data_IF_814247128001
#
_entry.id   IF_814247128001
#
_cell.length_a   1.000
_cell.length_b   1.000
_cell.length_c   1.000
_cell.angle_alpha   90.00
_cell.angle_beta   90.00
_cell.angle_gamma   90.00
#
_symmetry.space_group_name_H-M   'P 1'
#
loop_
_entity.id
_entity.type
_entity.pdbx_description
1 polymer ?
#
# COMPACT_ATOMS: atom_id res chain seq x y z
N UNK A 1 -3.52 -13.98 5.25
CA UNK A 1 -2.73 -13.43 4.31
C UNK A 1 -2.80 -12.49 4.06
N UNK A 2 -1.93 -12.11 3.53
CA UNK A 2 -1.18 -10.69 3.25
C UNK A 2 -1.43 -9.95 2.62
N UNK A 3 -2.07 -8.52 2.70
CA UNK A 3 -2.35 -7.52 1.71
C UNK A 3 -1.57 -6.23 1.84
N UNK A 4 -0.75 -5.55 0.23
CA UNK A 4 -0.63 -4.41 0.60
C UNK A 4 -0.80 -3.60 -0.70
N UNK A 5 -1.60 -2.28 -0.26
CA UNK A 5 -2.08 -1.87 -1.26
C UNK A 5 -1.60 -0.41 -1.42
N UNK A 6 -1.06 -0.22 -2.80
CA UNK A 6 -0.57 1.90 -2.29
C UNK A 6 -0.72 2.16 -3.92
N UNK A 7 -1.06 3.67 -3.71
CA UNK A 7 -1.51 4.27 -5.14
C UNK A 7 -1.77 5.78 -4.19
N UNK A 8 -2.14 6.57 -5.61
CA UNK A 8 -2.44 7.91 -5.49
C UNK A 8 -3.58 8.23 -5.80
N UNK A 9 -4.62 9.22 -4.99
CA UNK A 9 -5.87 9.49 -4.87
C UNK A 9 -6.26 11.04 -4.65
N UNK A 10 -7.05 11.62 -5.18
CA UNK A 10 -7.84 13.21 -4.14
C UNK A 10 -6.99 13.42 -3.64
N UNK A 11 -5.27 14.07 -4.36
CA UNK A 11 -4.14 14.64 -3.62
C UNK A 11 -3.43 13.55 -2.47
N UNK A 12 -3.74 12.84 -2.07
CA UNK A 12 -3.13 11.93 -1.12
C UNK A 12 -2.48 10.87 -1.49
N UNK A 13 -0.98 10.99 -1.45
CA UNK A 13 -0.93 9.22 -1.69
C UNK A 13 -0.62 7.95 -0.52
N UNK A 14 -1.36 7.15 -0.37
CA UNK A 14 -1.32 6.05 0.82
C UNK A 14 -0.25 4.54 0.09
N UNK A 15 -0.26 4.25 1.68
CA UNK A 15 0.30 2.79 1.05
C UNK A 15 -0.41 2.25 2.43
N UNK A 16 -1.07 0.87 2.55
CA UNK A 16 -1.34 0.34 3.48
C UNK A 16 -0.58 -0.87 3.33
N UNK A 17 -1.03 -1.79 4.68
CA UNK A 17 0.09 -3.61 5.02
C UNK A 17 -1.39 -3.80 6.01
N UNK A 18 -1.72 -5.21 5.55
CA UNK A 18 -3.04 -5.60 6.07
C UNK A 18 -2.31 -7.85 6.30
N UNK A 19 -2.24 -7.75 7.39
CA UNK A 19 -2.22 -9.14 7.82
C UNK A 19 -3.07 -9.74 8.54
N UNK A 20 -3.44 -10.79 8.23
CA UNK A 20 -4.68 -12.13 8.52
C UNK A 20 -6.07 -10.94 8.71
N UNK A 21 -6.56 -9.72 7.89
CA UNK A 21 -7.90 -9.31 8.22
C UNK A 21 -7.33 -7.67 9.15
N UNK A 22 -5.58 -7.73 9.50
CA UNK A 22 -5.66 -6.50 10.61
C UNK A 22 -4.99 -5.70 9.80
N UNK A 23 -5.01 -4.41 9.87
CA UNK A 23 -4.16 -3.30 9.75
C UNK A 23 -2.76 -3.65 10.69
N UNK A 24 -1.37 -3.95 9.80
CA UNK A 24 -0.36 -3.49 10.72
C UNK A 24 0.35 -2.34 10.67
N UNK A 25 0.00 -1.59 9.39
CA UNK A 25 0.88 -0.43 8.79
C UNK A 25 -0.04 0.40 7.81
N UNK A 26 0.17 2.06 8.50
CA UNK A 26 -0.04 2.71 6.57
C UNK A 26 0.77 3.74 7.18
N UNK A 27 1.12 4.22 5.65
CA UNK A 27 1.36 5.91 5.55
C UNK A 27 0.40 6.47 4.31
N UNK A 28 0.21 8.03 4.84
CA UNK A 28 -0.58 8.62 3.73
C UNK A 28 -0.24 9.92 4.02
N UNK A 29 -0.30 10.82 2.94
CA UNK A 29 0.92 11.85 2.89
C UNK A 29 -0.21 12.97 1.93
N UNK A 30 -0.39 13.99 2.15
CA UNK A 30 -0.72 14.83 0.74
C UNK A 30 0.45 14.94 0.08
N UNK A 31 -0.45 15.05 -1.37
CA UNK A 31 0.77 15.08 -2.42
C UNK A 31 -0.33 16.13 -3.52
N UNK A 32 0.51 16.82 -4.68
CA UNK A 32 -0.22 17.20 -5.66
C UNK A 32 -0.92 16.54 -6.38
N UNK A 33 -2.03 16.79 -6.41
CA UNK A 33 -2.62 15.59 -7.53
C UNK A 33 -2.05 15.49 -9.26
N UNK A 34 -1.19 15.82 -9.34
CA UNK A 34 -0.48 15.60 -10.34
C UNK A 34 0.46 14.50 -10.29
N UNK A 35 -0.01 13.14 -11.20
CA UNK A 35 1.34 12.28 -10.75
C UNK A 35 2.62 12.02 -10.76
N UNK A 36 2.91 11.88 -9.54
CA UNK A 36 4.27 11.40 -9.12
C UNK A 36 4.41 10.09 -9.18
N UNK A 37 5.10 9.41 -10.25
CA UNK A 37 5.31 7.99 -10.42
C UNK A 37 6.31 7.52 -9.20
N UNK A 38 7.37 8.36 -9.56
CA UNK A 38 8.99 8.52 -8.67
C UNK A 38 8.46 7.96 -7.08
N UNK A 39 7.65 8.39 -7.06
CA UNK A 39 6.95 9.17 -5.06
C UNK A 39 6.49 7.74 -4.72
N UNK A 40 5.50 7.41 -6.13
CA UNK A 40 4.48 5.86 -5.69
C UNK A 40 5.57 4.76 -5.63
N UNK A 41 6.92 5.02 -6.35
CA UNK A 41 7.98 3.97 -6.50
C UNK A 41 8.41 3.72 -4.88
N UNK A 42 8.73 5.12 -4.45
CA UNK A 42 9.52 4.99 -2.88
C UNK A 42 8.27 4.44 -1.93
N UNK A 43 7.33 5.10 -2.01
CA UNK A 43 6.02 3.92 -1.25
C UNK A 43 5.73 2.67 -1.30
N UNK A 44 5.65 2.42 -2.40
CA UNK A 44 5.63 0.71 -3.08
C UNK A 44 7.35 0.24 -2.04
N UNK A 45 8.44 0.79 -2.27
CA UNK A 45 9.27 0.11 -1.95
C UNK A 45 9.25 0.80 -0.22
N UNK A 46 8.60 1.25 0.64
CA UNK A 46 8.39 1.67 2.10
C UNK A 46 6.92 0.40 2.18
N UNK A 47 6.26 -0.15 1.66
CA UNK A 47 5.14 -0.80 2.12
C UNK A 47 6.11 -2.47 1.87
N UNK A 48 6.49 -2.22 0.83
CA UNK A 48 7.22 -3.69 0.48
C UNK A 48 8.14 -3.86 2.34
N UNK A 49 9.13 -2.92 2.26
CA UNK A 49 9.88 -3.12 3.70
C UNK A 49 9.45 -2.70 4.93
N UNK A 50 7.90 -2.80 5.17
CA UNK A 50 7.57 -2.79 6.28
C UNK A 50 6.72 -4.74 6.32
N UNK A 51 6.11 -5.04 5.07
CA UNK A 51 5.90 -6.32 5.32
C UNK A 51 7.40 -7.12 5.71
N UNK A 52 8.50 -7.13 5.07
CA UNK A 52 9.81 -7.75 5.71
C UNK A 52 10.21 -7.53 7.42
N UNK A 53 9.69 -6.24 7.95
CA UNK A 53 10.28 -5.99 9.04
C UNK A 53 8.95 -6.85 9.71
N UNK A 54 7.83 -6.81 9.48
CA UNK A 54 7.16 -7.79 9.87
C UNK A 54 6.96 -9.21 9.94
N UNK A 55 7.52 -9.97 8.77
CA UNK A 55 7.55 -11.41 8.41
C UNK A 55 8.92 -11.84 9.67
N UNK A 56 10.30 -11.07 9.74
CA UNK A 56 11.05 -11.12 10.42
C UNK A 56 10.82 -10.86 12.23
N UNK A 57 9.69 -10.51 12.58
CA UNK A 57 9.40 -9.93 14.29
C UNK A 57 8.23 -11.66 14.32
N UNK A 58 7.98 -11.85 13.44
CA UNK A 58 6.78 -13.23 13.56
C UNK A 58 7.61 -14.19 14.54
N UNK A 59 7.22 -14.53 15.58
CA UNK A 59 7.35 -15.71 16.61
C UNK A 59 7.59 -17.47 15.80
N UNK A 60 6.57 -17.60 14.85
CA UNK A 60 6.93 -18.42 13.79
C UNK A 60 6.83 -18.58 12.24
N UNK A 61 8.06 -18.82 11.58
CA UNK A 61 8.04 -18.46 10.26
C UNK A 61 6.99 -18.63 9.17
N UNK A 62 6.69 -17.81 8.89
CA UNK A 62 5.15 -17.76 7.56
C UNK A 62 5.51 -19.09 6.64
N UNK A 63 4.67 -19.98 6.04
CA UNK A 63 4.92 -20.77 5.59
C UNK A 63 5.23 -20.47 4.13
N UNK A 64 6.19 -21.31 3.37
CA UNK A 64 6.44 -21.13 2.06
C UNK A 64 5.35 -21.21 1.14
N UNK A 65 3.73 -21.32 1.45
CA UNK A 65 2.76 -21.25 0.39
C UNK A 65 1.52 -19.98 0.76
N UNK A 66 2.53 -19.51 1.89
CA UNK A 66 1.73 -17.84 2.20
C UNK A 66 2.10 -16.85 1.19
N UNK A 67 1.39 -16.36 0.69
CA UNK A 67 1.06 -15.26 -0.83
C UNK A 67 0.68 -13.94 -0.19
N UNK A 68 1.95 -12.96 -0.56
CA UNK A 68 1.49 -11.61 -0.22
C UNK A 68 0.53 -10.96 -1.62
N UNK A 69 -0.13 -10.35 -1.51
CA UNK A 69 -1.21 -9.80 -2.46
C UNK A 69 -0.63 -8.11 -2.89
N UNK A 70 0.04 -7.82 -3.93
CA UNK A 70 -0.21 -6.47 -3.92
C UNK A 70 -0.43 -6.05 -4.99
N UNK A 71 -1.18 -4.37 -4.49
CA UNK A 71 -1.80 -4.25 -5.41
C UNK A 71 -1.20 -2.37 -5.61
N UNK A 72 -0.93 -2.12 -6.52
CA UNK A 72 -0.39 -0.73 -7.40
C UNK A 72 -1.22 0.25 -8.45
N UNK A 73 -1.15 1.33 -8.02
CA UNK A 73 -2.05 2.20 -8.72
C UNK A 73 -1.08 2.73 -10.26
N UNK A 74 -0.17 1.92 -10.19
CA UNK A 74 0.59 2.01 -12.01
C UNK A 74 1.00 0.99 -12.51
N UNK A 75 0.62 1.36 -13.41
CA UNK A 75 1.13 -0.06 -14.27
C UNK A 75 2.68 0.08 -14.90
N UNK A 76 3.25 1.20 -14.66
CA UNK A 76 5.06 0.94 -14.61
C UNK A 76 5.24 0.03 -13.31
N UNK A 77 4.88 0.28 -12.53
CA UNK A 77 5.32 -0.81 -11.63
C UNK A 77 4.98 -2.07 -11.39
N UNK A 78 3.73 -2.03 -11.56
CA UNK A 78 2.75 -3.75 -11.60
C UNK A 78 4.04 -4.30 -12.87
N UNK A 79 4.07 -3.38 -13.54
CA UNK A 79 4.72 -4.25 -15.13
C UNK A 79 5.97 -4.72 -14.87
N UNK A 80 6.99 -3.58 -14.07
CA UNK A 80 8.32 -3.57 -13.61
C UNK A 80 7.93 -5.05 -12.57
N UNK A 81 7.57 -4.91 -11.73
CA UNK A 81 7.54 -6.19 -10.99
C UNK A 81 6.94 -7.63 -11.18
N UNK A 82 6.15 -7.45 -12.50
CA UNK A 82 6.03 -9.44 -12.71
C UNK A 82 6.72 -9.57 -14.51
N UNK A 83 7.45 -8.48 -14.93
CA UNK A 83 7.95 -8.94 -16.22
C UNK A 83 9.19 -8.25 -16.40
N UNK A 84 9.96 -7.31 -15.43
CA UNK A 84 11.20 -7.09 -15.16
C UNK A 84 11.22 -6.27 -16.54
N UNK A 85 10.16 -5.69 -17.29
CA UNK A 85 10.80 -5.21 -18.61
C UNK A 85 10.18 -3.57 -17.78
N UNK A 86 11.19 -2.23 -18.01
CA UNK A 86 10.78 -0.72 -17.63
C UNK A 86 11.24 -0.50 -19.22
N UNK A 87 10.44 0.50 -19.95
CA UNK A 87 10.73 1.45 -21.37
C UNK A 87 10.62 2.82 -20.50
N UNK A 88 11.22 3.00 -19.46
CA UNK A 88 10.91 4.38 -18.66
C UNK A 88 11.82 5.25 -17.97
N UNK A 89 11.77 6.05 -18.01
CA UNK A 89 13.28 7.21 -16.94
C UNK A 89 12.68 6.70 -15.46
N UNK A 90 12.49 5.86 -15.24
CA UNK A 90 12.04 5.62 -13.78
C UNK A 90 13.03 4.20 -13.48
N UNK A 91 13.91 3.55 -14.38
CA UNK A 91 14.37 2.38 -14.35
C UNK A 91 15.33 1.97 -13.17
N UNK A 92 15.81 3.10 -12.73
CA UNK A 92 16.87 3.30 -11.88
C UNK A 92 16.02 2.99 -10.57
N UNK A 93 14.99 3.79 -10.34
CA UNK A 93 13.98 3.56 -8.84
C UNK A 93 13.94 2.26 -9.10
N UNK A 94 12.96 1.45 -10.26
CA UNK A 94 12.23 0.80 -10.03
C UNK A 94 13.77 -0.63 -9.99
N UNK A 95 15.01 -0.63 -10.36
CA UNK A 95 15.73 -1.25 -9.85
C UNK A 95 15.85 -1.50 -8.64
N UNK A 96 15.84 -0.39 -7.87
CA UNK A 96 15.76 -0.30 -6.05
C UNK A 96 14.80 -1.08 -5.55
N UNK A 97 13.33 -0.69 -6.02
CA UNK A 97 12.29 -1.18 -5.23
C UNK A 97 12.61 -2.71 -5.60
N UNK A 98 13.00 -3.17 -7.08
CA UNK A 98 13.09 -5.21 -7.15
C UNK A 98 13.81 -5.76 -6.17
N UNK A 99 15.20 -4.96 -5.56
CA UNK A 99 15.89 -5.39 -4.98
C UNK A 99 15.40 -5.64 -3.66
N UNK A 100 14.53 -4.76 -3.05
CA UNK A 100 13.59 -5.03 -1.59
C UNK A 100 12.48 -5.92 -2.15
N UNK A 101 11.89 -5.84 -3.19
CA UNK A 101 10.96 -7.23 -3.64
C UNK A 101 11.29 -8.46 -3.38
N UNK A 102 12.78 -9.22 -4.31
CA UNK A 102 13.22 -9.93 -4.11
C UNK A 102 14.08 -10.70 -2.68
N UNK A 103 13.78 -9.63 -1.65
CA UNK A 103 14.16 -9.99 -0.79
C UNK A 103 12.66 -10.70 0.38
N UNK A 104 11.87 -10.68 -0.10
CA UNK A 104 10.01 -11.33 0.41
C UNK A 104 10.56 -12.85 0.14
N UNK A 105 10.49 -13.30 1.17
CA UNK A 105 10.74 -15.15 1.65
C UNK A 105 9.49 -15.71 1.31
N UNK A 106 8.68 -14.94 0.35
CA UNK A 106 7.28 -15.77 0.05
C UNK A 106 7.20 -15.31 -0.84
N UNK A 107 5.76 -15.92 -1.81
CA UNK A 107 5.16 -15.46 -2.91
C UNK A 107 4.64 -14.43 -2.84
N UNK A 108 4.89 -13.47 -3.79
CA UNK A 108 4.47 -11.99 -4.31
C UNK A 108 2.81 -12.22 -5.43
N UNK A 109 2.43 -11.78 -5.32
CA UNK A 109 1.16 -11.90 -6.73
C UNK A 109 0.57 -10.13 -6.74
N UNK A 110 1.34 -9.61 -8.01
CA UNK A 110 1.30 -8.20 -8.25
C UNK A 110 0.66 -7.84 -9.15
N UNK A 111 -0.73 -6.40 -8.87
CA UNK A 111 -1.54 -6.12 -9.72
C UNK A 111 -1.60 -4.91 -9.72
N UNK A 112 -2.28 -4.52 -11.46
CA UNK A 112 -2.19 -3.25 -11.40
C UNK A 112 -3.77 -3.02 -11.07
N UNK A 113 -4.21 -2.08 -10.24
CA UNK A 113 -5.25 -1.15 -10.20
C UNK A 113 -5.09 0.44 -9.93
N UNK A 114 -5.88 0.67 -11.08
CA UNK A 114 -5.80 2.76 -10.51
C UNK A 114 -6.79 3.04 -8.99
N UNK A 115 -7.22 1.96 -8.63
CA UNK A 115 -7.89 2.66 -7.25
C UNK A 115 -7.32 1.88 -6.11
N UNK A 116 -5.94 1.52 -6.41
CA UNK A 116 -5.41 0.89 -5.36
C UNK A 116 -4.82 2.58 -4.25
N UNK A 117 -4.94 1.71 -3.58
CA UNK A 117 -4.75 2.54 -2.06
C UNK A 117 -5.40 3.62 -2.26
N UNK A 118 -6.39 3.49 -2.74
CA UNK A 118 -7.75 4.62 -2.35
C UNK A 118 -8.59 3.54 -1.64
N UNK A 119 -9.46 2.95 -2.23
CA UNK A 119 -10.46 1.61 -1.48
C UNK A 119 -10.01 1.09 -0.28
N UNK A 120 -8.73 0.33 -0.31
CA UNK A 120 -8.42 0.05 1.10
C UNK A 120 -7.92 1.55 1.92
N UNK A 121 -7.52 2.46 1.59
CA UNK A 121 -7.08 3.47 2.65
C UNK A 121 -8.33 4.00 2.89
N UNK A 122 -9.28 4.23 2.40
CA UNK A 122 -10.82 4.44 2.28
C UNK A 122 -11.28 3.51 3.35
N UNK A 123 -11.56 2.37 3.20
CA UNK A 123 -12.03 1.93 4.35
C UNK A 123 -11.43 1.81 5.74
N UNK A 124 -9.46 1.86 5.40
CA UNK A 124 -8.84 2.24 7.01
C UNK A 124 -9.58 3.23 7.32
N UNK A 125 -9.73 4.51 6.87
CA UNK A 125 -10.24 6.16 7.37
C UNK A 125 -11.70 5.75 8.29
N UNK A 126 -12.37 5.12 7.35
CA UNK A 126 -14.23 4.56 7.78
C UNK A 126 -13.79 3.68 8.82
N UNK A 127 -12.79 2.80 9.47
CA UNK A 127 -12.63 1.98 10.28
C UNK A 127 -12.39 2.83 11.66
N UNK A 128 -11.42 3.42 10.78
CA UNK A 128 -10.56 4.36 12.01
C UNK A 128 -11.75 5.68 12.76
N UNK A 129 -12.56 5.95 11.74
CA UNK A 129 -13.61 6.87 12.38
C UNK A 129 -14.80 6.00 13.29
N UNK A 130 -14.96 5.21 12.77
CA UNK A 130 -15.70 4.54 13.62
C UNK A 130 -15.63 3.91 14.88
N UNK A 131 -14.36 3.48 14.39
CA UNK A 131 -13.48 3.59 16.59
C UNK A 131 -13.39 4.83 17.15
N UNK A 132 -13.23 6.13 16.43
CA UNK A 132 -13.10 7.08 17.26
C UNK A 132 -14.28 7.58 17.56
N UNK A 133 -15.53 7.29 16.64
CA UNK A 133 -16.75 7.89 17.28
C UNK A 133 -16.92 7.04 17.96
N UNK A 134 -16.67 5.50 18.93
CA UNK A 134 -17.21 4.87 19.98
C UNK A 134 -16.71 5.14 20.95
N UNK A 135 -15.31 6.08 20.81
CA UNK A 135 -14.63 6.63 22.36
C UNK A 135 -15.23 8.13 22.46
N UNK A 136 -14.98 8.53 21.84
CA UNK A 136 -15.28 10.53 21.40
C UNK A 136 -16.64 10.95 21.58
N UNK A 137 -17.46 10.12 21.15
CA UNK A 137 -19.05 10.87 20.81
C UNK A 137 -18.74 12.23 19.75
N UNK A 138 -18.17 12.01 18.86
CA UNK A 138 -17.46 13.10 18.23
C UNK A 138 -18.66 13.17 17.04
N UNK A 139 -18.95 14.16 16.70
CA UNK A 139 -19.97 14.13 15.36
C UNK A 139 -20.04 13.41 14.17
N UNK A 140 -20.61 12.56 13.90
CA UNK A 140 -20.59 11.97 12.88
C UNK A 140 -20.85 12.32 11.22
N UNK A 141 -21.33 13.84 11.73
CA UNK A 141 -21.67 14.82 10.63
C UNK A 141 -20.01 15.43 10.25
N UNK A 142 -19.84 16.00 11.23
CA UNK A 142 -18.52 16.83 11.06
C UNK A 142 -17.67 15.51 9.76
N UNK A 143 -17.38 14.44 10.40
CA UNK A 143 -16.61 13.89 9.84
C UNK A 143 -17.11 13.34 8.52
N UNK A 144 -18.12 13.30 8.08
CA UNK A 144 -18.51 12.90 6.86
C UNK A 144 -18.35 13.76 5.74
N UNK A 145 -18.73 14.88 6.27
CA UNK A 145 -18.78 16.20 5.22
C UNK A 145 -17.27 16.49 4.98
N UNK A 146 -16.15 15.92 5.92
CA UNK A 146 -14.54 15.83 5.47
C UNK A 146 -14.40 14.72 4.63
N UNK A 147 -14.75 13.82 4.47
CA UNK A 147 -14.60 12.66 3.84
C UNK A 147 -15.26 12.85 2.59
N UNK A 148 -16.72 13.47 2.22
CA UNK A 148 -17.11 13.70 1.32
C UNK A 148 -16.54 14.46 0.57
N UNK A 149 -15.39 15.53 0.87
CA UNK A 149 -14.79 16.52 -0.27
C UNK A 149 -13.91 15.70 -0.64
#
# INVERSE_FOLDING_TARGET
MLQVSVGQNNGYMTWVFYAEGRLVERKSVSVPRETNTQKLIEFTKEALTSVLKYLDTQKHPYNTESVLSVEVGRKVIARYLNEHYCNSIYVEDLEDLLKVFNRLPISVEVEYNKEAGFLIADRYNKEKYVTEQATKHTSALDWFDEVEE
#
